data_IF_882133637574
#
_entry.id   IF_882133637574
#
_cell.length_a   1.000
_cell.length_b   1.000
_cell.length_c   1.000
_cell.angle_alpha   90.00
_cell.angle_beta   90.00
_cell.angle_gamma   90.00
#
_symmetry.space_group_name_H-M   'P 1'
#
loop_
_entity.id
_entity.type
_entity.pdbx_description
1 polymer ?
#
# COMPACT_ATOMS: atom_id res chain seq x y z
N UNK A 1 11.45 -26.73 33.58
CA UNK A 1 10.13 -27.01 33.72
C UNK A 1 9.72 -26.26 32.21
N UNK A 2 9.58 -26.86 31.66
CA UNK A 2 8.72 -26.26 29.93
C UNK A 2 7.59 -26.68 30.50
N UNK A 3 6.88 -25.19 30.11
CA UNK A 3 5.33 -25.28 29.77
C UNK A 3 4.73 -25.80 28.48
N UNK A 4 4.07 -26.88 28.63
CA UNK A 4 3.26 -27.62 27.43
C UNK A 4 2.82 -26.54 26.94
N UNK A 5 3.26 -26.44 25.17
CA UNK A 5 2.39 -25.79 24.33
C UNK A 5 1.19 -25.77 24.61
N UNK A 6 0.76 -24.93 24.56
CA UNK A 6 -0.68 -25.50 24.10
C UNK A 6 -0.82 -24.92 22.49
N UNK A 7 -1.08 -26.03 21.42
CA UNK A 7 -1.70 -26.00 20.65
C UNK A 7 -2.97 -24.82 20.06
N UNK A 8 -3.49 -24.61 21.35
CA UNK A 8 -5.04 -24.06 21.09
C UNK A 8 -4.59 -22.29 21.48
N UNK A 9 -3.73 -22.39 21.88
CA UNK A 9 -3.11 -20.95 22.24
C UNK A 9 -2.56 -20.54 21.31
N UNK A 10 -1.70 -21.04 20.42
CA UNK A 10 -0.88 -20.82 19.19
C UNK A 10 -1.93 -20.15 18.01
N UNK A 11 -2.31 -20.98 17.88
CA UNK A 11 -4.04 -20.66 16.72
C UNK A 11 -4.62 -19.19 16.99
N UNK A 12 -5.01 -19.00 18.39
CA UNK A 12 -5.77 -17.91 18.58
C UNK A 12 -4.72 -16.87 18.76
N UNK A 13 -3.86 -16.94 19.15
CA UNK A 13 -2.84 -15.75 18.83
C UNK A 13 -2.60 -15.23 17.63
N UNK A 14 -2.58 -16.42 16.56
CA UNK A 14 -2.19 -15.99 15.29
C UNK A 14 -3.49 -15.07 14.59
N UNK A 15 -4.64 -15.55 15.00
CA UNK A 15 -5.83 -15.15 14.85
C UNK A 15 -6.26 -13.80 14.86
N UNK A 16 -6.08 -13.80 16.22
CA UNK A 16 -5.95 -12.51 17.31
C UNK A 16 -4.97 -11.19 16.47
N UNK A 17 -4.09 -11.16 16.04
CA UNK A 17 -2.79 -10.45 15.79
C UNK A 17 -3.22 -10.46 14.06
N UNK A 18 -3.50 -11.69 13.20
CA UNK A 18 -3.84 -11.03 11.96
C UNK A 18 -4.74 -10.12 11.95
N UNK A 19 -5.98 -10.58 12.57
CA UNK A 19 -7.32 -9.89 12.17
C UNK A 19 -7.49 -8.30 12.03
N UNK A 20 -6.69 -7.48 13.33
CA UNK A 20 -6.42 -6.29 13.39
C UNK A 20 -5.57 -5.59 12.52
N UNK A 21 -4.28 -6.56 12.20
CA UNK A 21 -3.35 -5.80 11.34
C UNK A 21 -4.16 -5.47 10.12
N UNK A 22 -4.63 -6.47 9.57
CA UNK A 22 -5.74 -6.79 8.37
C UNK A 22 -6.52 -5.67 8.26
N UNK A 23 -7.16 -5.14 9.10
CA UNK A 23 -8.09 -4.36 9.38
C UNK A 23 -7.41 -2.95 9.36
N UNK A 24 -6.62 -3.14 9.85
CA UNK A 24 -5.48 -1.33 10.57
C UNK A 24 -5.01 -1.17 9.35
N UNK A 25 -3.79 -2.35 8.11
CA UNK A 25 -3.38 -2.19 7.18
C UNK A 25 -4.25 -1.66 5.70
N UNK A 26 -5.35 -2.19 6.17
CA UNK A 26 -6.99 -2.26 4.78
C UNK A 26 -7.52 -0.85 4.58
N UNK A 27 -7.76 -0.39 5.97
CA UNK A 27 -8.17 0.93 6.46
C UNK A 27 -7.06 2.27 5.97
N UNK A 28 -5.87 1.88 7.02
CA UNK A 28 -5.22 2.73 6.08
C UNK A 28 -4.98 2.96 4.93
N UNK A 29 -4.45 2.06 4.00
CA UNK A 29 -4.82 2.18 2.42
C UNK A 29 -6.00 3.04 1.84
N UNK A 30 -7.50 2.29 2.49
CA UNK A 30 -8.31 3.11 2.10
C UNK A 30 -8.70 4.79 2.62
N UNK A 31 -8.30 5.18 3.58
CA UNK A 31 -7.88 6.57 3.52
C UNK A 31 -6.98 6.64 2.98
N UNK A 32 -6.05 6.37 2.77
CA UNK A 32 -5.28 7.16 1.80
C UNK A 32 -5.72 7.19 0.26
N UNK A 33 -6.17 6.00 -0.21
CA UNK A 33 -7.27 6.74 -1.73
C UNK A 33 -7.49 7.75 -1.53
N UNK A 34 -8.49 7.76 -0.43
CA UNK A 34 -10.24 8.65 -0.36
C UNK A 34 -9.02 9.93 -0.24
N UNK A 35 -8.28 10.25 0.06
CA UNK A 35 -7.27 11.61 -0.02
C UNK A 35 -7.15 11.76 -1.30
N UNK A 36 -6.28 10.59 -1.71
CA UNK A 36 -5.78 11.23 -3.02
C UNK A 36 -7.08 11.04 -5.04
N UNK A 37 -7.95 10.48 -4.41
CA UNK A 37 -8.63 10.35 -5.38
C UNK A 37 -9.68 11.88 -5.93
N UNK A 38 -9.86 12.73 -5.04
CA UNK A 38 -10.74 14.12 -5.43
C UNK A 38 -9.66 15.01 -5.36
N UNK A 39 -7.95 14.88 -5.77
CA UNK A 39 -6.88 15.49 -5.61
C UNK A 39 -6.04 14.76 -6.70
N UNK A 40 -6.48 14.26 -7.94
CA UNK A 40 -5.59 13.90 -8.31
C UNK A 40 -4.31 14.23 -9.16
N UNK A 41 -4.73 15.69 -9.40
CA UNK A 41 -3.39 16.69 -9.92
C UNK A 41 -2.48 16.55 -8.97
N UNK A 42 -2.77 16.97 -7.90
CA UNK A 42 -2.01 17.25 -6.44
C UNK A 42 -1.04 15.59 -6.55
N UNK A 43 -1.66 14.86 -6.15
CA UNK A 43 -0.99 13.23 -5.98
C UNK A 43 -0.18 13.33 -7.41
N UNK A 44 -0.24 13.64 -9.00
CA UNK A 44 0.53 13.47 -9.90
C UNK A 44 1.72 14.62 -9.89
N UNK A 45 1.48 15.06 -9.11
CA UNK A 45 2.90 16.26 -8.82
C UNK A 45 3.57 15.65 -8.03
N UNK A 46 3.00 14.87 -6.45
CA UNK A 46 3.92 14.38 -5.84
C UNK A 46 4.45 13.37 -6.66
N UNK A 47 4.25 12.46 -7.24
CA UNK A 47 4.83 11.41 -8.17
C UNK A 47 5.59 12.21 -9.32
N UNK A 48 5.61 13.20 -9.68
CA UNK A 48 6.67 14.16 -10.21
C UNK A 48 7.82 14.31 -9.79
N UNK A 49 7.29 14.55 -8.34
CA UNK A 49 8.30 14.85 -7.54
C UNK A 49 9.16 13.28 -6.85
N UNK A 50 9.04 12.52 -7.05
CA UNK A 50 9.84 11.33 -7.22
C UNK A 50 11.17 11.43 -8.19
N UNK A 51 10.63 11.91 -9.50
CA UNK A 51 11.52 11.75 -10.45
C UNK A 51 11.67 10.31 -10.90
N UNK A 52 11.27 9.56 -10.78
CA UNK A 52 11.10 7.71 -11.18
C UNK A 52 10.45 8.03 -12.94
N UNK A 53 9.77 8.42 -12.94
CA UNK A 53 9.02 8.65 -14.87
C UNK A 53 9.71 9.97 -15.18
N UNK A 54 10.35 10.36 -16.09
CA UNK A 54 10.38 11.28 -16.79
C UNK A 54 9.31 12.08 -17.31
N UNK A 55 9.11 12.82 -16.54
CA UNK A 55 7.86 14.34 -16.97
C UNK A 55 8.40 14.61 -18.71
N UNK A 56 9.30 14.82 -18.71
CA UNK A 56 9.38 15.40 -20.28
C UNK A 56 8.72 14.17 -20.97
N UNK A 57 9.25 13.10 -21.28
CA UNK A 57 9.26 11.71 -22.29
C UNK A 57 8.45 11.08 -22.06
N UNK A 58 7.31 11.49 -20.78
CA UNK A 58 6.48 10.32 -20.37
C UNK A 58 5.28 10.95 -19.72
N UNK A 59 4.70 12.16 -19.61
CA UNK A 59 4.10 12.66 -18.72
C UNK A 59 2.74 12.05 -18.69
N UNK A 60 2.46 11.35 -19.29
CA UNK A 60 0.73 10.77 -19.72
C UNK A 60 1.09 9.53 -18.69
N UNK A 61 1.88 8.84 -18.21
CA UNK A 61 2.49 7.68 -17.49
C UNK A 61 1.87 8.21 -15.58
N UNK A 62 2.64 8.99 -15.70
CA UNK A 62 2.46 9.77 -14.10
C UNK A 62 0.61 10.79 -13.57
N UNK A 63 -0.25 10.65 -14.99
CA UNK A 63 -1.35 11.48 -14.86
C UNK A 63 -2.33 9.47 -15.09
N UNK A 64 -1.65 8.62 -15.41
CA UNK A 64 -2.47 7.39 -15.69
C UNK A 64 -1.79 6.74 -14.46
N UNK A 65 -0.84 6.65 -13.60
CA UNK A 65 -0.34 6.34 -12.07
C UNK A 65 -1.12 7.55 -11.00
N UNK A 66 -0.82 8.08 -11.29
CA UNK A 66 -2.24 8.90 -10.51
C UNK A 66 -3.55 8.39 -10.48
N UNK A 67 -3.83 8.26 -11.31
CA UNK A 67 -5.57 8.01 -11.54
C UNK A 67 -5.30 5.99 -10.88
N UNK A 68 -4.70 5.37 -11.40
CA UNK A 68 -5.02 3.93 -11.18
C UNK A 68 -3.99 3.42 -9.51
N UNK A 69 -3.46 3.58 -9.23
CA UNK A 69 -3.13 3.69 -7.98
C UNK A 69 -3.44 3.86 -6.21
N UNK A 70 -4.28 5.14 -6.88
CA UNK A 70 -5.88 5.18 -5.58
C UNK A 70 -6.43 4.28 -5.30
N UNK A 71 -7.19 3.85 -7.02
CA UNK A 71 -8.35 2.98 -7.20
C UNK A 71 -7.90 1.66 -6.65
N UNK A 72 -6.28 1.30 -7.05
CA UNK A 72 -5.95 -0.04 -6.88
C UNK A 72 -5.98 -0.16 -5.13
N UNK A 73 -4.91 1.07 -4.46
CA UNK A 73 -4.84 0.91 -2.93
C UNK A 73 -6.49 0.75 -2.26
N UNK A 74 -7.22 1.50 -2.91
CA UNK A 74 -8.74 1.00 -2.30
C UNK A 74 -9.58 0.27 -2.50
N UNK A 75 -9.20 -0.97 -3.73
CA UNK A 75 -9.69 -2.10 -4.18
C UNK A 75 -9.06 -2.89 -2.72
N UNK A 76 -7.28 -3.11 -2.71
CA UNK A 76 -6.81 -3.77 -2.26
C UNK A 76 -6.95 -3.27 -0.97
N UNK A 77 -7.02 -2.53 -0.18
CA UNK A 77 -8.03 -2.21 1.05
C UNK A 77 -9.00 -3.00 1.57
N UNK A 78 -9.66 -2.83 0.52
CA UNK A 78 -11.07 -3.33 1.00
C UNK A 78 -11.24 -4.22 0.88
N UNK A 79 -11.07 -5.35 -0.13
CA UNK A 79 -10.68 -6.88 -0.17
C UNK A 79 -9.43 -7.59 1.23
N UNK A 80 -8.29 -6.65 1.80
CA UNK A 80 -7.87 -6.96 2.72
C UNK A 80 -8.44 -6.88 4.21
N UNK A 81 -9.61 -5.81 4.41
CA UNK A 81 -10.31 -5.79 5.47
C UNK A 81 -11.72 -6.75 5.66
N UNK A 82 -12.06 -6.76 4.05
CA UNK A 82 -13.58 -8.11 4.09
C UNK A 82 -12.75 -9.39 4.19
N UNK A 83 -11.50 -9.48 4.05
CA UNK A 83 -11.11 -11.23 3.96
C UNK A 83 -10.91 -11.84 2.53
N UNK A 84 -11.64 -10.93 1.27
CA UNK A 84 -11.61 -11.79 0.31
C UNK A 84 -10.00 -11.62 -0.50
N UNK A 85 -9.79 -12.93 -0.60
CA UNK A 85 -8.28 -13.44 -1.07
C UNK A 85 -7.55 -12.13 -0.59
N UNK A 86 -7.39 -12.16 1.16
CA UNK A 86 -6.30 -11.31 1.87
C UNK A 86 -5.04 -11.13 1.32
N UNK A 87 -5.02 -12.84 1.34
CA UNK A 87 -3.08 -13.08 0.76
C UNK A 87 -2.62 -12.46 -0.56
N UNK A 88 -4.05 -11.87 -1.21
CA UNK A 88 -3.17 -11.65 -2.67
C UNK A 88 -3.54 -9.74 -2.60
N UNK A 89 -4.49 -9.59 -1.75
CA UNK A 89 -4.20 -8.16 -1.63
C UNK A 89 -3.05 -7.67 -0.69
N UNK A 90 -2.99 -8.23 0.54
CA UNK A 90 -1.75 -7.85 1.07
C UNK A 90 -0.28 -8.07 0.15
N UNK A 91 -0.47 -8.83 -0.51
CA UNK A 91 0.65 -8.79 -1.40
C UNK A 91 0.73 -7.46 -2.91
N UNK A 92 -0.48 -6.77 -3.04
CA UNK A 92 -0.83 -5.44 -3.67
C UNK A 92 -0.54 -4.56 -2.80
N UNK A 93 -0.36 -4.81 -1.65
CA UNK A 93 -0.59 -3.10 -0.85
C UNK A 93 1.34 -3.39 -0.79
N UNK A 94 1.81 -4.57 -0.66
CA UNK A 94 3.11 -4.78 -0.10
C UNK A 94 4.03 -4.74 -1.79
N UNK A 95 3.36 -4.93 -2.79
CA UNK A 95 4.20 -4.44 -3.84
C UNK A 95 4.00 -2.64 -3.99
N UNK A 96 2.74 -1.76 -3.69
CA UNK A 96 2.61 -0.29 -3.29
C UNK A 96 3.39 -0.01 -2.84
N UNK A 97 4.06 -0.50 -1.16
CA UNK A 97 4.78 -0.28 -0.68
C UNK A 97 6.20 -0.09 -1.26
N UNK A 98 6.64 -1.07 -1.47
CA UNK A 98 7.98 -1.10 -2.11
C UNK A 98 8.31 0.09 -3.33
N UNK A 99 6.87 0.10 -3.54
CA UNK A 99 7.27 1.45 -5.12
C UNK A 99 7.18 2.65 -4.64
N UNK A 100 6.76 2.90 -3.93
CA UNK A 100 6.94 4.16 -2.80
C UNK A 100 7.96 4.58 -2.24
N UNK A 101 8.76 3.57 -1.47
CA UNK A 101 9.82 3.57 -0.60
C UNK A 101 10.62 3.32 -2.08
N UNK A 102 11.11 2.81 -3.08
CA UNK A 102 11.75 2.98 -3.98
C UNK A 102 11.94 4.19 -5.01
N UNK A 103 10.72 5.43 -4.68
CA UNK A 103 10.80 6.41 -5.07
C UNK A 103 11.49 7.04 -4.23
N UNK A 104 11.38 7.28 -2.82
CA UNK A 104 11.86 8.00 -2.14
C UNK A 104 13.06 7.47 -1.69
N UNK A 105 13.51 6.24 -2.07
CA UNK A 105 15.03 5.96 -2.26
C UNK A 105 15.73 6.87 -3.55
N UNK A 106 14.49 7.14 -5.04
CA UNK A 106 15.47 7.41 -5.58
C UNK A 106 15.85 8.63 -5.70
N UNK A 107 14.90 9.92 -4.76
CA UNK A 107 14.78 11.07 -4.70
C UNK A 107 15.96 11.12 -3.39
N UNK A 108 16.46 10.35 -2.85
CA UNK A 108 17.54 10.60 -1.53
C UNK A 108 18.91 10.67 -2.88
N UNK A 109 18.98 9.42 -3.88
CA UNK A 109 20.24 9.48 -4.64
C UNK A 109 20.35 10.39 -5.11
N UNK A 110 19.40 10.97 -6.46
CA UNK A 110 19.49 11.93 -7.24
C UNK A 110 19.85 12.89 -6.51
N UNK A 111 19.71 13.33 -5.52
CA UNK A 111 19.80 14.83 -4.69
C UNK A 111 21.29 14.62 -3.48
N UNK A 112 22.26 13.80 -3.80
CA UNK A 112 23.63 13.48 -3.62
C UNK A 112 24.54 13.97 -4.95
#
# INVERSE_FOLDING_TARGET
>A
MSKPLNTQTSMTESILLQLPLRVALGGLFMYAAYNKIPAIQSFAEAIKGFGVLDSETHPELIIIAAFVIPWFELLAGLMLVLGLRARSAALGIGLLLIMFIAGLLHVIFSDV
#
